data_IF_039341436627
#
_entry.id   IF_039341436627
#
_cell.length_a   1.000
_cell.length_b   1.000
_cell.length_c   1.000
_cell.angle_alpha   90.00
_cell.angle_beta   90.00
_cell.angle_gamma   90.00
#
_symmetry.space_group_name_H-M   'P 1'
#
loop_
_entity.id
_entity.type
_entity.pdbx_description
1 polymer ?
#
# COMPACT_ATOMS: atom_id res chain seq x y z
N UNK A 1 18.36 -16.72 8.04
CA UNK A 1 16.78 -16.33 8.19
C UNK A 1 15.97 -16.35 6.92
N UNK A 2 15.57 -17.07 7.50
CA UNK A 2 14.32 -17.65 6.54
C UNK A 2 12.92 -16.35 6.12
N UNK A 3 13.12 -15.02 5.38
CA UNK A 3 11.65 -14.36 5.62
C UNK A 3 10.60 -15.15 4.94
N UNK A 4 10.01 -15.87 5.56
CA UNK A 4 8.74 -16.33 5.21
C UNK A 4 7.82 -15.03 4.61
N UNK A 5 8.27 -14.94 3.34
CA UNK A 5 6.73 -14.23 3.18
C UNK A 5 5.44 -14.81 3.50
N UNK A 6 4.65 -13.63 4.79
CA UNK A 6 3.70 -13.75 5.19
C UNK A 6 2.53 -14.06 3.87
N UNK A 7 1.45 -15.16 3.77
CA UNK A 7 0.80 -15.18 2.97
C UNK A 7 0.02 -13.62 2.36
N UNK A 8 0.28 -13.42 1.04
CA UNK A 8 -1.05 -12.27 1.01
C UNK A 8 -2.44 -12.89 1.27
N UNK A 9 -3.24 -11.90 2.52
CA UNK A 9 -4.34 -12.45 2.94
C UNK A 9 -5.24 -12.54 1.90
N UNK A 10 -5.28 -11.46 1.01
CA UNK A 10 -6.17 -11.66 -0.32
C UNK A 10 -6.32 -12.86 -0.72
N UNK A 11 -5.14 -13.53 -1.45
CA UNK A 11 -5.11 -14.63 -2.02
C UNK A 11 -5.23 -15.97 -1.09
N UNK A 12 -5.13 -15.99 0.07
CA UNK A 12 -5.74 -17.09 0.57
C UNK A 12 -7.26 -17.51 1.38
N UNK A 13 -7.73 -16.01 1.43
CA UNK A 13 -9.61 -15.74 1.52
C UNK A 13 -10.30 -15.77 0.55
N UNK A 14 -10.08 -16.00 -0.12
CA UNK A 14 -11.10 -16.03 -1.58
C UNK A 14 -11.57 -14.44 -1.53
N UNK A 15 -11.40 -13.09 -1.06
CA UNK A 15 -11.97 -12.06 -1.02
C UNK A 15 -12.80 -11.77 -2.22
N UNK A 16 -13.28 -12.08 -3.21
CA UNK A 16 -13.86 -11.58 -4.12
C UNK A 16 -15.15 -11.75 -4.49
N UNK A 17 -15.57 -10.63 -4.76
CA UNK A 17 -16.89 -10.66 -5.00
C UNK A 17 -16.96 -10.29 -6.90
N UNK A 18 -16.86 -11.34 -7.61
CA UNK A 18 -16.86 -11.52 -8.90
C UNK A 18 -15.28 -11.16 -10.10
N UNK A 19 -15.55 -11.04 -10.90
CA UNK A 19 -14.64 -10.56 -11.73
C UNK A 19 -14.87 -9.27 -12.79
N UNK A 20 -13.75 -8.76 -13.04
CA UNK A 20 -13.66 -7.51 -14.01
C UNK A 20 -13.23 -8.32 -15.33
N UNK A 21 -13.86 -8.26 -16.20
CA UNK A 21 -13.61 -8.53 -17.39
C UNK A 21 -12.83 -7.48 -18.56
N UNK A 22 -12.79 -6.36 -18.50
CA UNK A 22 -11.59 -5.32 -18.96
C UNK A 22 -10.60 -5.16 -18.49
N UNK A 23 -10.30 -5.62 -17.16
CA UNK A 23 -8.92 -6.03 -16.64
C UNK A 23 -7.79 -7.12 -16.22
N UNK A 24 -9.13 -7.96 -16.28
CA UNK A 24 -9.32 -9.30 -16.41
C UNK A 24 -8.21 -9.68 -14.74
N UNK A 25 -9.41 -8.85 -13.75
CA UNK A 25 -9.00 -9.70 -12.70
C UNK A 25 -10.08 -9.98 -11.82
N UNK A 26 -10.48 -10.56 -10.68
CA UNK A 26 -10.73 -10.96 -9.48
C UNK A 26 -11.45 -8.97 -8.93
N UNK A 27 -13.36 -9.40 -8.51
CA UNK A 27 -13.03 -8.00 -7.97
C UNK A 27 -12.81 -7.80 -6.17
N UNK A 28 -12.44 -7.03 -5.54
CA UNK A 28 -12.26 -7.36 -4.29
C UNK A 28 -13.36 -7.28 -3.57
N UNK A 29 -13.63 -7.99 -2.46
CA UNK A 29 -14.81 -7.29 -1.47
C UNK A 29 -13.98 -7.21 -0.16
N UNK A 30 -14.40 -5.62 -0.49
CA UNK A 30 -13.99 -4.83 0.48
C UNK A 30 -14.13 -4.66 1.93
N UNK A 31 -15.88 -5.44 2.06
CA UNK A 31 -16.35 -5.40 3.47
C UNK A 31 -15.68 -6.88 4.05
N UNK A 32 -15.48 -7.68 3.56
CA UNK A 32 -14.96 -9.20 4.13
C UNK A 32 -13.48 -8.85 4.23
N UNK A 33 -12.71 -8.33 3.43
CA UNK A 33 -11.18 -7.49 3.64
C UNK A 33 -10.91 -6.84 5.12
N UNK A 34 -11.79 -5.72 5.15
CA UNK A 34 -12.01 -5.28 6.64
C UNK A 34 -12.42 -6.31 7.74
N UNK A 35 -13.34 -7.26 7.80
CA UNK A 35 -13.81 -7.98 8.93
C UNK A 35 -12.80 -8.98 9.12
N UNK A 36 -11.84 -9.51 7.80
CA UNK A 36 -10.86 -10.65 8.50
C UNK A 36 -9.72 -9.86 9.21
N UNK A 37 -9.54 -8.72 8.93
CA UNK A 37 -7.86 -8.16 9.51
C UNK A 37 -8.46 -6.95 10.78
N UNK A 38 -9.68 -6.83 10.82
CA UNK A 38 -10.42 -6.21 12.19
C UNK A 38 -9.48 -6.86 13.06
N UNK A 39 -9.62 -7.66 13.69
CA UNK A 39 -9.15 -8.43 14.52
C UNK A 39 -7.68 -8.72 15.51
N UNK A 40 -7.03 -8.27 13.59
CA UNK A 40 -5.60 -8.37 13.52
C UNK A 40 -5.01 -7.13 13.79
N UNK A 41 -5.81 -5.95 13.44
CA UNK A 41 -5.48 -4.71 13.88
C UNK A 41 -5.94 -4.11 15.21
N UNK A 42 -6.51 -4.66 15.53
CA UNK A 42 -6.39 -4.33 17.50
C UNK A 42 -5.59 -4.64 18.23
N UNK A 43 -4.51 -6.16 17.50
CA UNK A 43 -3.70 -6.39 18.02
C UNK A 43 -2.12 -5.48 17.85
N UNK A 44 -2.31 -4.92 17.20
CA UNK A 44 -1.39 -3.69 16.70
C UNK A 44 0.00 -4.51 15.96
N UNK A 45 0.99 -3.96 15.45
CA UNK A 45 2.10 -4.42 15.15
C UNK A 45 2.30 -4.87 13.57
N UNK A 46 0.90 -4.44 12.79
CA UNK A 46 0.64 -4.48 11.14
C UNK A 46 1.21 -3.86 10.66
N UNK A 47 1.76 -3.99 9.27
CA UNK A 47 2.20 -3.69 8.27
C UNK A 47 1.19 -4.05 7.27
N UNK A 48 0.43 -2.97 6.79
CA UNK A 48 -0.56 -3.38 5.38
C UNK A 48 -0.15 -3.10 4.05
N UNK A 49 -0.03 -3.02 3.19
CA UNK A 49 0.49 -3.04 1.91
C UNK A 49 -0.47 -3.13 1.21
N UNK A 50 -1.15 -2.05 0.00
CA UNK A 50 -2.35 -1.94 -0.41
C UNK A 50 -1.94 -0.81 -1.40
N UNK A 51 -2.48 -0.70 -2.42
CA UNK A 51 -2.68 0.81 -3.43
C UNK A 51 -3.76 1.30 -3.60
N UNK A 52 -4.57 0.79 -2.59
CA UNK A 52 -6.05 1.71 -2.16
C UNK A 52 -5.63 1.97 -0.62
N UNK A 53 -6.18 2.57 -0.38
CA UNK A 53 -6.34 3.01 1.27
C UNK A 53 -8.06 3.13 1.73
N UNK A 54 -8.90 3.88 0.73
CA UNK A 54 -10.24 4.39 1.50
C UNK A 54 -11.33 3.21 1.94
N UNK A 55 -11.14 1.83 1.90
CA UNK A 55 -11.75 0.92 2.23
C UNK A 55 -10.98 0.81 3.45
N UNK A 56 -10.75 1.31 3.91
CA UNK A 56 -9.65 0.69 5.91
C UNK A 56 -10.10 1.76 6.76
N UNK A 57 -10.37 1.40 7.80
CA UNK A 57 -10.88 2.44 8.89
C UNK A 57 -10.04 3.51 9.12
N UNK A 58 -9.97 5.00 9.43
CA UNK A 58 -9.01 5.42 9.61
C UNK A 58 -8.52 5.14 10.87
N UNK A 59 -9.35 4.29 12.24
CA UNK A 59 -8.54 4.24 13.13
C UNK A 59 -7.50 3.06 13.27
N UNK A 60 -7.66 2.38 12.02
CA UNK A 60 -6.28 1.47 12.49
C UNK A 60 -5.15 1.65 11.91
N UNK A 61 -4.79 3.18 11.71
CA UNK A 61 -3.25 3.00 11.38
C UNK A 61 -2.78 4.42 12.14
N UNK A 62 -1.61 4.09 12.67
CA UNK A 62 -0.97 5.49 13.15
C UNK A 62 -0.04 6.19 12.65
N UNK A 63 0.15 5.52 11.30
CA UNK A 63 0.88 6.06 10.11
C UNK A 63 0.69 5.65 8.76
N UNK A 64 0.36 6.33 7.80
CA UNK A 64 0.50 6.01 6.73
C UNK A 64 1.67 6.46 5.66
N UNK A 65 1.93 5.86 4.72
CA UNK A 65 3.48 5.84 4.00
C UNK A 65 3.07 5.72 2.51
N UNK A 66 2.85 7.28 1.69
CA UNK A 66 2.39 6.94 0.29
C UNK A 66 3.88 6.70 -0.15
N UNK A 67 4.10 5.22 -0.90
CA UNK A 67 5.37 5.76 -1.71
C UNK A 67 5.39 6.30 -3.30
N UNK A 68 6.41 7.07 -3.44
CA UNK A 68 6.41 7.92 -5.05
C UNK A 68 7.35 7.69 -5.79
N UNK A 69 7.25 7.30 -6.93
CA UNK A 69 8.44 7.21 -8.10
C UNK A 69 8.08 7.57 -9.08
N UNK A 70 9.49 8.29 -9.71
CA UNK A 70 9.34 9.25 -11.22
C UNK A 70 8.67 7.99 -12.35
N UNK A 71 8.35 9.05 -13.55
CA UNK A 71 7.18 8.45 -14.13
C UNK A 71 8.31 7.11 -15.09
N UNK A 72 9.34 7.98 -15.22
CA UNK A 72 10.55 6.77 -15.90
C UNK A 72 10.89 5.94 -15.80
N UNK A 73 10.75 5.67 -14.16
CA UNK A 73 11.24 4.50 -13.29
C UNK A 73 10.32 3.70 -13.10
N UNK A 74 9.04 4.12 -12.78
CA UNK A 74 7.68 3.21 -12.66
C UNK A 74 7.46 2.71 -13.87
N UNK A 75 7.49 3.39 -15.20
CA UNK A 75 7.25 2.33 -16.49
C UNK A 75 8.11 1.55 -16.62
N UNK A 76 9.52 1.80 -16.19
CA UNK A 76 10.67 0.47 -16.93
C UNK A 76 10.61 -0.58 -16.07
N UNK A 77 9.51 0.14 -14.46
CA UNK A 77 9.24 -1.33 -13.50
C UNK A 77 7.85 -1.86 -14.13
N UNK A 78 7.13 -1.31 -14.23
CA UNK A 78 5.85 -1.67 -14.86
C UNK A 78 6.44 -2.83 -16.27
N UNK A 79 6.72 -2.15 -17.12
CA UNK A 79 7.23 -3.01 -18.51
C UNK A 79 7.96 -4.31 -17.84
N UNK A 80 8.69 -3.87 -17.10
CA UNK A 80 9.96 -5.41 -17.21
C UNK A 80 8.82 -5.96 -16.03
N UNK A 81 7.47 -5.91 -15.40
CA UNK A 81 6.58 -6.68 -14.77
C UNK A 81 6.04 -7.74 -15.76
N UNK A 82 5.88 -7.21 -17.10
CA UNK A 82 4.90 -7.58 -17.98
C UNK A 82 3.74 -6.95 -18.34
N UNK A 83 3.90 -5.77 -17.71
CA UNK A 83 2.33 -4.71 -18.48
C UNK A 83 2.54 -4.39 -19.41
N UNK A 84 1.66 -4.28 -20.32
CA UNK A 84 1.44 -3.37 -21.40
C UNK A 84 -0.11 -2.99 -21.70
N UNK A 85 0.00 -1.92 -23.11
CA UNK A 85 -1.31 -1.67 -23.80
C UNK A 85 -1.85 -0.75 -22.70
N UNK A 86 -2.81 -0.92 -22.29
CA UNK A 86 -3.32 0.04 -21.76
C UNK A 86 -3.57 0.09 -19.65
N UNK A 87 -2.88 -0.86 -18.79
CA UNK A 87 -3.07 -1.47 -18.12
C UNK A 87 -1.89 -0.46 -17.65
N UNK A 88 -0.79 -0.48 -18.29
CA UNK A 88 0.78 -0.09 -18.11
C UNK A 88 0.70 1.81 -18.28
N UNK A 89 -0.50 2.20 -19.07
CA UNK A 89 -0.89 3.49 -19.29
C UNK A 89 -1.25 4.29 -17.88
N UNK A 90 -2.62 3.29 -17.76
CA UNK A 90 -3.73 3.88 -16.58
C UNK A 90 -2.63 3.85 -14.96
N UNK A 91 -1.99 2.78 -14.87
CA UNK A 91 -1.15 2.52 -13.99
C UNK A 91 -0.05 3.94 -13.40
N UNK A 92 0.57 4.67 -15.02
CA UNK A 92 1.71 5.48 -14.85
C UNK A 92 0.87 6.67 -15.06
N UNK A 93 -0.23 6.83 -15.52
CA UNK A 93 -1.35 8.51 -15.09
C UNK A 93 -1.56 8.26 -13.86
N UNK A 94 -2.38 7.49 -13.28
CA UNK A 94 -2.77 7.27 -11.88
C UNK A 94 -1.37 7.79 -10.95
N UNK A 95 -0.27 7.64 -11.17
CA UNK A 95 1.39 7.79 -10.61
C UNK A 95 1.60 9.43 -10.61
N UNK A 96 0.94 9.79 -12.34
CA UNK A 96 1.21 11.17 -12.37
C UNK A 96 0.31 12.41 -11.93
N UNK A 97 -0.97 11.70 -11.83
CA UNK A 97 -2.05 12.70 -11.93
C UNK A 97 -1.86 12.19 -9.76
N UNK A 98 -1.28 11.76 -8.93
CA UNK A 98 -1.23 11.58 -7.46
C UNK A 98 -2.03 10.95 -6.55
N UNK A 99 -2.89 10.05 -7.58
CA UNK A 99 -4.16 9.45 -7.14
C UNK A 99 -4.61 9.18 -5.79
N UNK A 100 -3.50 8.20 -5.71
CA UNK A 100 -3.10 7.45 -4.40
C UNK A 100 -2.61 8.64 -3.05
N UNK A 101 -2.39 9.30 -3.53
CA UNK A 101 -1.42 10.30 -2.49
C UNK A 101 -2.79 10.94 -2.07
N UNK A 102 -3.66 11.82 -3.28
CA UNK A 102 -4.46 12.46 -3.05
C UNK A 102 -5.45 11.77 -2.12
N UNK A 103 -6.54 10.30 -2.44
CA UNK A 103 -6.85 9.39 -1.33
C UNK A 103 -6.45 9.44 -0.27
N UNK A 104 -5.43 9.13 -0.26
CA UNK A 104 -4.76 9.08 1.44
C UNK A 104 -4.76 10.53 2.15
N UNK A 105 -4.66 11.61 1.61
CA UNK A 105 -5.09 12.70 2.22
C UNK A 105 -6.40 13.23 2.70
N UNK A 106 -7.26 12.69 1.60
CA UNK A 106 -8.78 12.34 1.86
C UNK A 106 -9.31 11.65 3.27
N UNK A 107 -8.77 10.22 3.24
CA UNK A 107 -9.06 9.53 3.92
C UNK A 107 -8.36 9.58 5.92
N UNK A 108 -7.31 10.50 5.42
CA UNK A 108 -6.71 10.42 6.64
C UNK A 108 -5.99 11.49 7.01
N UNK A 109 -5.94 11.92 8.15
CA UNK A 109 -5.03 12.90 9.42
C UNK A 109 -4.32 13.09 8.46
N UNK A 110 -3.64 14.53 7.62
CA UNK A 110 -2.68 15.14 6.89
C UNK A 110 -1.00 14.92 8.24
N UNK A 111 -1.42 14.96 8.93
CA UNK A 111 -0.25 15.33 10.35
C UNK A 111 0.58 13.43 10.12
N UNK A 112 -0.57 12.05 9.71
CA UNK A 112 0.06 11.13 10.04
C UNK A 112 0.31 10.37 8.10
N UNK A 113 -0.42 10.91 7.58
CA UNK A 113 0.11 10.88 5.69
C UNK A 113 1.33 11.19 5.77
N UNK A 114 2.23 10.92 5.11
CA UNK A 114 3.73 11.26 4.59
C UNK A 114 3.79 10.47 3.07
N UNK A 115 4.81 11.14 2.38
CA UNK A 115 5.21 11.10 1.08
C UNK A 115 6.55 10.24 1.43
N UNK A 116 6.90 8.95 0.36
CA UNK A 116 8.43 8.54 0.76
C UNK A 116 8.74 8.20 -0.64
N UNK A 117 10.54 8.85 -1.13
CA UNK A 117 10.75 8.60 -2.61
C UNK A 117 11.19 7.16 -2.54
N UNK A 118 10.81 6.44 -3.96
CA UNK A 118 11.37 5.12 -4.35
C UNK A 118 11.69 4.63 -5.13
N UNK A 119 12.59 5.62 -5.47
CA UNK A 119 13.46 5.63 -7.16
C UNK A 119 14.76 4.40 -7.04
N UNK A 120 15.21 4.38 -6.08
CA UNK A 120 16.31 3.50 -6.26
C UNK A 120 16.98 2.84 -4.52
N UNK A 121 17.60 1.88 -4.45
CA UNK A 121 17.91 0.77 -3.67
C UNK A 121 18.40 2.12 -2.76
N UNK A 122 19.14 3.49 -2.73
CA UNK A 122 19.56 4.13 -1.57
C UNK A 122 17.99 4.88 -0.90
N UNK A 123 17.40 4.98 -1.69
CA UNK A 123 15.81 5.93 -1.25
C UNK A 123 15.27 4.67 -0.53
N UNK A 124 15.10 2.94 -0.52
CA UNK A 124 14.38 1.87 0.23
C UNK A 124 15.40 2.25 1.45
N UNK A 125 16.77 2.07 1.13
CA UNK A 125 17.81 2.05 3.14
C UNK A 125 17.63 3.44 3.51
N UNK A 126 16.85 4.32 3.07
CA UNK A 126 16.60 5.66 3.87
C UNK A 126 15.51 5.49 4.19
N UNK A 127 14.31 5.08 3.59
CA UNK A 127 13.11 4.70 3.72
C UNK A 127 13.24 3.89 5.23
N UNK A 128 13.56 2.76 5.24
CA UNK A 128 13.90 1.69 6.05
C UNK A 128 14.33 1.97 7.53
N UNK A 129 15.72 2.95 6.92
CA UNK A 129 15.79 3.67 8.48
C UNK A 129 14.92 4.50 9.31
N UNK A 130 14.37 5.16 8.25
CA UNK A 130 13.33 6.33 8.73
C UNK A 130 12.27 5.69 9.28
N UNK A 131 11.58 4.46 8.67
CA UNK A 131 10.28 3.46 9.27
C UNK A 131 10.66 3.09 10.68
N UNK A 132 11.84 2.40 10.62
CA UNK A 132 12.85 1.75 11.83
C UNK A 132 12.78 2.85 13.12
N UNK A 133 13.48 4.16 13.04
CA UNK A 133 13.41 5.09 13.86
C UNK A 133 12.01 5.73 14.41
N UNK A 134 11.01 5.71 13.48
CA UNK A 134 9.92 6.04 13.41
C UNK A 134 8.93 5.08 14.49
N UNK A 135 9.08 3.57 14.45
CA UNK A 135 8.52 2.54 15.05
C UNK A 135 8.98 2.63 16.50
N UNK A 136 10.59 2.57 16.63
CA UNK A 136 11.23 2.39 17.96
C UNK A 136 10.95 3.92 18.90
N UNK A 137 10.21 5.59 18.09
CA UNK A 137 10.03 6.50 19.25
C UNK A 137 8.82 6.23 19.32
N UNK A 138 7.98 5.72 18.33
CA UNK A 138 6.88 5.27 19.19
C UNK A 138 5.97 4.47 19.76
N UNK A 139 6.78 3.35 19.70
CA UNK A 139 6.69 2.22 21.29
C UNK A 139 7.32 2.97 22.55
N UNK A 140 8.18 4.01 22.71
CA UNK A 140 8.50 4.35 23.95
C UNK A 140 7.81 5.49 24.25
N UNK A 141 6.86 6.29 23.32
CA UNK A 141 6.08 7.10 23.74
C UNK A 141 4.54 6.60 23.75
N UNK A 142 4.01 5.36 23.88
CA UNK A 142 3.12 4.47 23.82
C UNK A 142 3.46 2.90 24.72
N UNK A 143 4.63 3.19 25.64
CA UNK A 143 5.04 1.94 26.37
C UNK A 143 5.23 2.32 27.99
#
# INVERSE_FOLDING_TARGET
MTTRKRPNILLTGQLYDGYDEEYQCPILDEDRVVDELDEKMVEGGVIVDYHGCDLFPERWFHIVIVLRTDNTQLYIRLESRGYTGKKLQDNVQCEIFQTIYEEAMEAYSKEIVHQLPSNTPEDLESNLAQIMQWIEQWMKDHN
#
